data_IF_544819093396
#
_entry.id   IF_544819093396
#
_cell.length_a   1.000
_cell.length_b   1.000
_cell.length_c   1.000
_cell.angle_alpha   90.00
_cell.angle_beta   90.00
_cell.angle_gamma   90.00
#
_symmetry.space_group_name_H-M   'P 1'
#
loop_
_entity.id
_entity.type
_entity.pdbx_description
1 polymer ?
#
# COMPACT_ATOMS: atom_id res chain seq x y z
N UNK A 1 30.94 -11.48 8.74
CA UNK A 1 30.52 -9.56 8.78
C UNK A 1 30.30 -8.94 7.76
N UNK A 2 29.63 -7.94 8.12
CA UNK A 2 29.36 -7.03 7.24
C UNK A 2 30.06 -5.28 7.04
N UNK A 3 30.69 -5.04 6.21
CA UNK A 3 31.30 -3.40 6.42
C UNK A 3 29.92 -2.66 6.20
N UNK A 4 30.11 -1.43 7.44
CA UNK A 4 28.89 -0.56 7.52
C UNK A 4 29.07 0.82 6.23
N UNK A 5 27.61 0.67 6.15
CA UNK A 5 27.47 1.79 4.42
C UNK A 5 26.60 2.75 5.26
N UNK A 6 27.05 3.94 4.63
CA UNK A 6 26.43 5.29 5.35
C UNK A 6 25.04 5.45 5.04
N UNK A 7 24.40 5.90 5.35
CA UNK A 7 22.96 5.78 5.14
C UNK A 7 21.83 4.52 5.41
N UNK A 8 22.48 3.57 6.17
CA UNK A 8 22.06 2.41 6.14
C UNK A 8 22.15 1.75 7.36
N UNK A 9 21.13 1.13 8.20
CA UNK A 9 21.17 0.38 9.62
C UNK A 9 21.39 -1.15 9.20
N UNK A 10 21.72 -1.63 9.64
CA UNK A 10 22.64 -2.90 9.61
C UNK A 10 22.08 -4.04 10.52
N UNK A 11 21.22 -4.68 10.45
CA UNK A 11 20.76 -5.92 11.52
C UNK A 11 21.05 -7.05 11.15
N UNK A 12 21.97 -8.17 12.29
CA UNK A 12 22.67 -9.29 11.73
C UNK A 12 21.49 -10.05 12.50
N UNK A 13 21.01 -11.07 12.08
CA UNK A 13 20.18 -12.41 12.69
C UNK A 13 20.57 -13.38 12.50
N UNK A 14 21.87 -14.29 12.90
CA UNK A 14 22.71 -15.55 12.57
C UNK A 14 23.45 -15.04 11.01
N UNK A 15 22.65 -15.79 9.91
CA UNK A 15 23.52 -15.67 8.78
C UNK A 15 22.46 -14.65 7.84
N UNK A 16 21.41 -14.13 8.28
CA UNK A 16 20.63 -13.42 7.99
C UNK A 16 21.27 -11.99 8.03
N UNK A 17 21.12 -11.11 7.20
CA UNK A 17 21.73 -9.80 6.73
C UNK A 17 20.52 -9.04 6.57
N UNK A 18 20.04 -7.75 7.03
CA UNK A 18 18.99 -6.99 6.91
C UNK A 18 19.75 -5.18 7.08
N UNK A 19 20.22 -4.95 5.38
CA UNK A 19 20.20 -3.32 5.55
C UNK A 19 18.72 -2.63 5.26
N UNK A 20 18.81 -1.93 6.36
CA UNK A 20 17.63 -0.74 6.26
C UNK A 20 17.91 0.50 5.77
N UNK A 21 17.36 0.99 4.76
CA UNK A 21 17.70 2.84 4.49
C UNK A 21 17.09 3.72 5.26
N UNK A 22 18.52 4.66 5.87
CA UNK A 22 17.68 5.66 6.48
C UNK A 22 17.61 7.03 6.16
N UNK A 23 16.20 7.07 5.02
CA UNK A 23 15.93 8.66 4.12
C UNK A 23 16.25 9.72 5.27
N UNK A 24 16.91 10.16 4.27
CA UNK A 24 16.93 12.25 5.07
C UNK A 24 15.13 12.61 5.22
N UNK A 25 15.32 13.67 6.34
CA UNK A 25 14.06 14.23 5.79
C UNK A 25 13.95 15.44 5.32
N UNK A 26 13.24 15.64 4.31
CA UNK A 26 13.83 17.03 3.00
C UNK A 26 13.17 18.06 4.41
N UNK A 27 13.91 19.29 4.31
CA UNK A 27 13.70 20.48 5.01
C UNK A 27 12.62 21.09 4.01
N UNK A 28 11.42 21.54 5.16
CA UNK A 28 10.10 22.38 5.02
C UNK A 28 10.92 23.53 4.35
N UNK A 29 10.06 23.62 2.92
CA UNK A 29 11.01 25.34 2.41
C UNK A 29 9.94 26.39 2.94
N UNK A 30 10.53 27.75 3.41
CA UNK A 30 10.13 28.62 4.06
C UNK A 30 8.83 29.10 3.03
N UNK A 31 8.18 29.25 3.99
CA UNK A 31 6.24 30.08 2.81
C UNK A 31 6.74 31.17 2.85
N UNK A 32 7.44 31.75 2.01
CA UNK A 32 7.27 33.06 1.52
C UNK A 32 6.05 33.48 0.99
N UNK A 33 4.99 34.04 1.78
CA UNK A 33 3.97 34.38 1.80
C UNK A 33 3.56 35.46 0.33
N UNK A 34 3.36 34.54 -0.57
CA UNK A 34 3.07 35.11 -1.92
C UNK A 34 1.57 34.82 -2.32
N UNK A 35 1.01 35.82 -2.26
CA UNK A 35 -0.64 36.23 -2.43
C UNK A 35 -1.58 35.33 -3.09
N UNK A 36 -2.37 34.65 -2.20
CA UNK A 36 -3.34 33.48 -2.66
C UNK A 36 -3.91 33.68 -3.72
N UNK A 37 -3.61 33.42 -5.05
CA UNK A 37 -3.94 32.92 -5.94
C UNK A 37 -4.65 31.35 -5.93
N UNK A 38 -5.78 31.28 -5.33
CA UNK A 38 -6.46 29.69 -5.27
C UNK A 38 -6.09 29.16 -6.59
N UNK A 39 -6.02 28.10 -6.86
CA UNK A 39 -6.26 27.29 -7.83
C UNK A 39 -7.36 27.11 -8.05
N UNK A 40 -8.29 27.33 -9.10
CA UNK A 40 -9.70 26.79 -9.28
C UNK A 40 -9.82 25.01 -9.27
N UNK A 41 -10.25 24.45 -8.33
CA UNK A 41 -10.31 23.10 -7.47
C UNK A 41 -10.73 22.74 -8.82
N UNK A 42 -10.25 21.95 -10.20
CA UNK A 42 -10.53 20.78 -10.60
C UNK A 42 -11.62 19.68 -10.25
N UNK A 43 -12.61 19.55 -10.95
CA UNK A 43 -13.47 18.46 -10.77
C UNK A 43 -12.54 17.36 -11.24
N UNK A 44 -12.31 16.58 -10.35
CA UNK A 44 -11.14 15.38 -10.62
C UNK A 44 -12.66 14.11 -11.02
N UNK A 45 -12.91 13.18 -11.96
CA UNK A 45 -13.35 12.02 -12.06
C UNK A 45 -13.27 10.99 -10.67
N UNK A 46 -14.38 10.74 -10.17
CA UNK A 46 -14.56 9.56 -9.14
C UNK A 46 -13.72 8.37 -9.63
N UNK A 47 -12.38 7.97 -9.54
CA UNK A 47 -11.40 6.72 -9.64
C UNK A 47 -11.56 5.67 -8.65
N UNK A 48 -12.75 5.98 -7.98
CA UNK A 48 -12.42 5.27 -6.86
C UNK A 48 -13.14 3.83 -7.23
N UNK A 49 -12.27 2.23 -7.21
CA UNK A 49 -12.92 1.20 -7.07
C UNK A 49 -13.99 1.12 -6.06
N UNK A 50 -15.42 1.08 -6.19
CA UNK A 50 -15.99 1.45 -5.43
C UNK A 50 -16.50 -0.33 -4.58
N UNK A 51 -15.58 -0.41 -3.68
CA UNK A 51 -15.38 -2.27 -3.33
C UNK A 51 -16.66 -2.86 -2.38
N UNK A 52 -17.43 -1.88 -2.22
CA UNK A 52 -18.48 -2.74 -1.48
C UNK A 52 -19.37 -3.19 -1.95
N UNK A 53 -19.75 -2.93 -3.40
CA UNK A 53 -20.32 -3.81 -3.86
C UNK A 53 -19.63 -5.02 -5.39
N UNK A 54 -18.53 -4.56 -5.40
CA UNK A 54 -17.92 -5.48 -5.89
C UNK A 54 -17.08 -6.61 -5.10
N UNK A 55 -17.03 -6.54 -3.33
CA UNK A 55 -16.13 -7.31 -2.74
C UNK A 55 -17.46 -8.40 -2.42
N UNK A 56 -18.44 -8.10 -1.95
CA UNK A 56 -19.93 -8.73 -2.21
C UNK A 56 -19.79 -9.88 -2.90
N UNK A 57 -20.05 -9.60 -4.16
CA UNK A 57 -19.79 -10.12 -5.75
C UNK A 57 -19.12 -11.34 -5.79
N UNK A 58 -17.63 -10.87 -5.24
CA UNK A 58 -16.53 -12.01 -5.18
C UNK A 58 -17.04 -13.20 -3.72
N UNK A 59 -17.48 -12.68 -2.55
CA UNK A 59 -17.77 -13.49 -1.40
C UNK A 59 -19.11 -14.45 -2.14
N UNK A 60 -19.76 -13.98 -2.46
CA UNK A 60 -21.16 -14.81 -3.17
C UNK A 60 -20.71 -15.92 -4.23
N UNK A 61 -19.31 -15.78 -5.52
CA UNK A 61 -19.16 -16.71 -6.09
C UNK A 61 -18.21 -17.27 -5.65
N UNK A 62 -17.20 -17.20 -4.14
CA UNK A 62 -16.49 -18.34 -3.36
C UNK A 62 -16.87 -19.07 -2.61
N UNK A 63 -18.47 -18.92 -2.18
CA UNK A 63 -19.33 -19.26 -1.20
C UNK A 63 -19.85 -20.23 -1.77
N UNK A 64 -20.90 -19.70 -2.97
CA UNK A 64 -21.27 -21.01 -4.39
C UNK A 64 -20.50 -22.27 -4.74
N UNK A 65 -18.71 -21.85 -5.08
CA UNK A 65 -18.07 -22.73 -5.08
C UNK A 65 -17.64 -23.50 -4.28
N UNK A 66 -17.56 -23.17 -3.08
CA UNK A 66 -17.56 -24.24 -1.78
C UNK A 66 -18.67 -24.94 -1.28
N UNK A 67 -20.16 -24.46 -1.92
CA UNK A 67 -20.90 -25.57 -1.93
C UNK A 67 -21.53 -26.23 -3.02
N UNK A 68 -20.71 -26.35 -3.90
CA UNK A 68 -20.64 -26.88 -5.77
C UNK A 68 -19.50 -27.77 -5.31
N UNK A 69 -18.23 -27.58 -4.35
CA UNK A 69 -17.57 -28.56 -4.34
C UNK A 69 -17.31 -29.56 -3.31
N UNK A 70 -18.34 -29.20 -2.01
CA UNK A 70 -19.14 -30.24 -0.91
C UNK A 70 -20.16 -30.97 -1.82
N UNK A 71 -20.90 -30.63 -2.40
CA UNK A 71 -22.25 -31.70 -3.06
C UNK A 71 -21.10 -32.49 -3.51
N UNK A 72 -20.33 -32.48 -4.99
CA UNK A 72 -19.70 -33.50 -5.99
C UNK A 72 -19.01 -33.77 -4.73
N UNK A 73 -18.10 -33.64 -3.91
CA UNK A 73 -17.28 -35.04 -2.64
C UNK A 73 -18.62 -36.20 -2.02
N UNK A 74 -19.65 -35.75 -2.14
CA UNK A 74 -20.78 -36.15 -1.76
C UNK A 74 -21.79 -36.92 -2.47
N UNK A 75 -21.77 -37.06 -4.09
CA UNK A 75 -21.30 -37.97 -4.80
C UNK A 75 -20.54 -38.75 -4.74
#
# INVERSE_FOLDING_TARGET
>A
TENQVAGYETIINGYKITNKYIPEIPEVPEDKNKEKDTPKKGKLSKTGINTDADLFGILALLSSLLVALKLKKRN
#
